data_IF_885487552220
#
_entry.id   IF_885487552220
#
_cell.length_a   1.000
_cell.length_b   1.000
_cell.length_c   1.000
_cell.angle_alpha   90.00
_cell.angle_beta   90.00
_cell.angle_gamma   90.00
#
_symmetry.space_group_name_H-M   'P 1'
#
loop_
_entity.id
_entity.type
_entity.pdbx_description
1 polymer ?
#
# COMPACT_ATOMS: atom_id res chain seq x y z
N UNK A 1 -23.02 41.85 15.98
CA UNK A 1 -21.59 41.02 15.42
C UNK A 1 -22.92 39.96 14.72
N UNK A 2 -23.01 40.64 13.59
CA UNK A 2 -23.34 39.37 12.49
C UNK A 2 -22.08 38.15 12.11
N UNK A 3 -22.39 37.15 12.64
CA UNK A 3 -21.89 35.79 12.38
C UNK A 3 -21.80 35.53 11.17
N UNK A 4 -20.44 35.47 10.10
CA UNK A 4 -20.45 34.71 8.71
C UNK A 4 -20.07 33.52 9.25
N UNK A 5 -21.55 33.02 8.41
CA UNK A 5 -21.13 31.18 8.28
C UNK A 5 -21.15 30.59 7.05
N UNK A 6 -20.46 29.43 6.90
CA UNK A 6 -20.24 28.49 5.87
C UNK A 6 -20.58 27.82 5.89
N UNK A 7 -21.01 26.43 4.35
CA UNK A 7 -21.60 25.04 4.76
C UNK A 7 -20.14 24.07 4.67
N UNK A 8 -20.45 23.06 5.24
CA UNK A 8 -19.95 22.05 5.20
C UNK A 8 -19.85 21.65 4.07
N UNK A 9 -18.81 21.21 3.01
CA UNK A 9 -18.98 20.68 1.62
C UNK A 9 -18.82 18.98 1.73
N UNK A 10 -18.52 17.95 2.84
CA UNK A 10 -18.87 16.86 3.07
C UNK A 10 -20.18 16.61 3.81
N UNK A 11 -21.04 17.35 5.00
CA UNK A 11 -21.94 16.91 5.48
C UNK A 11 -23.25 17.69 5.29
N UNK A 12 -22.82 19.30 4.85
CA UNK A 12 -24.18 20.13 4.63
C UNK A 12 -24.30 21.20 5.89
N UNK A 13 -24.34 20.40 6.54
CA UNK A 13 -24.20 21.58 7.78
C UNK A 13 -23.12 22.74 7.83
N UNK A 14 -24.24 23.67 8.74
CA UNK A 14 -24.26 25.18 8.75
C UNK A 14 -22.37 25.40 9.77
N UNK A 15 -21.45 25.90 9.26
CA UNK A 15 -20.42 26.01 10.54
C UNK A 15 -19.85 27.45 10.29
N UNK A 16 -18.75 27.89 11.41
CA UNK A 16 -18.77 29.27 11.59
C UNK A 16 -17.37 29.07 10.15
N UNK A 17 -17.24 30.50 9.99
CA UNK A 17 -16.56 31.08 8.64
C UNK A 17 -14.89 30.39 9.14
N UNK A 18 -14.80 30.68 10.54
CA UNK A 18 -13.04 30.40 10.87
C UNK A 18 -13.02 28.95 11.08
N UNK A 19 -14.40 27.72 10.61
CA UNK A 19 -14.17 26.64 10.98
C UNK A 19 -13.47 26.15 9.85
N UNK A 20 -11.83 25.42 9.87
CA UNK A 20 -11.07 24.58 9.11
C UNK A 20 -11.68 23.50 9.18
N UNK A 21 -12.17 23.13 10.11
CA UNK A 21 -12.53 21.31 10.26
C UNK A 21 -13.86 21.53 11.21
N UNK A 22 -14.63 20.75 10.35
CA UNK A 22 -16.00 20.60 10.65
C UNK A 22 -16.54 20.16 11.76
N UNK A 23 -17.04 20.46 12.92
CA UNK A 23 -17.20 19.76 13.85
C UNK A 23 -18.51 18.67 14.36
N UNK A 24 -18.91 18.34 13.17
CA UNK A 24 -20.05 17.34 13.07
C UNK A 24 -19.61 16.42 12.58
N UNK A 25 -18.52 15.98 11.33
CA UNK A 25 -18.31 15.02 10.96
C UNK A 25 -16.59 14.70 10.50
N UNK A 26 -15.90 16.07 11.39
CA UNK A 26 -14.69 15.80 11.49
C UNK A 26 -13.57 15.95 10.18
N UNK A 27 -14.31 16.12 8.73
CA UNK A 27 -13.71 16.32 7.80
C UNK A 27 -13.09 17.97 7.71
N UNK A 28 -12.09 17.92 7.03
CA UNK A 28 -11.54 19.54 6.47
C UNK A 28 -12.30 20.10 5.63
N UNK A 29 -12.76 21.28 5.59
CA UNK A 29 -13.32 22.22 4.92
C UNK A 29 -12.57 22.79 3.77
N UNK A 30 -12.00 23.22 4.06
CA UNK A 30 -10.86 24.40 3.88
C UNK A 30 -9.32 23.90 3.82
N UNK A 31 -8.38 24.34 2.73
CA UNK A 31 -6.92 24.10 2.76
C UNK A 31 -6.56 24.68 4.02
N UNK A 32 -5.79 23.89 4.89
CA UNK A 32 -4.85 24.17 5.99
C UNK A 32 -3.45 25.05 5.37
N UNK A 33 -3.34 26.29 5.28
CA UNK A 33 -2.26 27.05 4.51
C UNK A 33 -0.56 26.47 5.48
N UNK A 34 -0.49 25.63 5.01
CA UNK A 34 0.51 25.20 5.52
C UNK A 34 1.76 26.08 4.54
N UNK A 35 2.39 27.28 5.66
CA UNK A 35 3.38 27.72 5.55
C UNK A 35 4.49 26.87 5.22
N UNK A 36 5.48 27.00 4.14
CA UNK A 36 6.09 25.58 4.11
C UNK A 36 7.50 26.77 5.26
N UNK A 37 7.65 27.12 6.29
CA UNK A 37 8.65 27.55 6.87
C UNK A 37 9.48 26.39 6.69
N UNK A 38 10.63 26.38 6.39
CA UNK A 38 11.57 25.61 6.97
C UNK A 38 12.24 25.57 8.14
N UNK A 39 11.91 24.88 9.27
CA UNK A 39 12.23 25.11 10.40
C UNK A 39 13.25 24.17 11.13
N UNK A 40 14.17 25.14 10.72
CA UNK A 40 15.78 24.99 11.59
C UNK A 40 15.60 24.39 12.70
N UNK A 41 15.33 23.14 13.03
CA UNK A 41 15.53 22.47 14.56
C UNK A 41 17.04 22.26 15.01
N UNK A 42 17.30 23.10 15.64
CA UNK A 42 18.68 23.13 16.10
C UNK A 42 18.81 22.38 17.03
N UNK A 43 18.71 20.88 17.21
CA UNK A 43 19.18 20.18 18.47
C UNK A 43 20.08 19.88 18.84
N UNK A 44 20.74 20.25 19.97
CA UNK A 44 21.28 19.87 20.58
C UNK A 44 21.27 19.31 21.65
N UNK A 45 21.48 17.73 21.18
CA UNK A 45 21.52 16.13 21.43
C UNK A 45 21.49 16.29 23.10
N UNK A 46 19.90 16.00 23.80
CA UNK A 46 19.49 15.04 24.71
C UNK A 46 19.40 13.60 24.23
N UNK A 47 20.02 12.33 24.40
CA UNK A 47 19.97 10.88 23.26
C UNK A 47 18.70 10.11 23.56
N UNK A 48 17.60 10.11 22.72
CA UNK A 48 16.85 9.73 22.17
C UNK A 48 16.88 9.29 20.93
N UNK A 49 17.91 8.39 20.75
CA UNK A 49 17.74 7.78 19.49
C UNK A 49 16.65 6.78 18.94
N UNK A 50 16.07 7.08 18.80
CA UNK A 50 14.09 6.97 17.95
C UNK A 50 15.18 6.64 16.49
N UNK A 51 15.17 5.14 16.90
CA UNK A 51 15.99 4.24 15.15
C UNK A 51 14.49 4.28 14.80
N UNK A 52 14.45 4.98 13.80
CA UNK A 52 12.93 4.82 12.84
C UNK A 52 14.22 4.03 11.60
N UNK A 53 13.44 2.60 11.78
CA UNK A 53 13.67 1.72 11.03
C UNK A 53 12.85 2.25 9.71
N UNK A 54 13.49 2.64 8.26
CA UNK A 54 12.95 3.22 7.42
C UNK A 54 13.52 1.59 6.62
N UNK A 55 12.57 1.21 6.89
CA UNK A 55 12.79 -0.62 6.48
C UNK A 55 11.96 -0.26 4.63
N UNK A 56 13.17 -0.29 4.20
CA UNK A 56 12.86 -0.10 2.27
C UNK A 56 12.53 -1.55 2.48
N UNK A 57 11.10 -1.60 2.41
CA UNK A 57 11.04 -3.31 1.84
C UNK A 57 11.19 -3.61 0.63
N UNK A 58 12.59 -3.80 0.22
CA UNK A 58 13.17 -4.26 -0.89
C UNK A 58 12.28 -4.98 -1.77
N UNK A 59 11.21 -4.47 -2.49
CA UNK A 59 10.27 -5.16 -3.34
C UNK A 59 11.02 -5.85 -4.27
N UNK A 60 11.24 -7.10 -3.96
CA UNK A 60 11.93 -8.25 -5.11
C UNK A 60 11.02 -7.67 -6.33
N UNK A 61 12.36 -7.73 -7.68
CA UNK A 61 11.57 -7.27 -8.69
C UNK A 61 10.36 -8.45 -9.18
N UNK A 62 9.35 -8.18 -9.42
CA UNK A 62 8.26 -8.72 -10.12
C UNK A 62 8.38 -10.64 -10.69
N UNK A 63 9.52 -10.23 -11.47
CA UNK A 63 9.85 -11.07 -12.37
C UNK A 63 10.60 -12.20 -11.74
N UNK A 64 11.65 -11.80 -10.44
CA UNK A 64 11.89 -12.84 -9.83
C UNK A 64 11.17 -14.41 -9.19
N UNK A 65 9.73 -13.83 -8.58
CA UNK A 65 8.77 -14.34 -8.34
C UNK A 65 8.38 -15.23 -9.36
N UNK A 66 8.30 -14.59 -10.50
CA UNK A 66 7.68 -15.32 -11.60
C UNK A 66 8.35 -16.51 -12.56
N UNK A 67 9.77 -15.83 -12.37
CA UNK A 67 10.68 -17.19 -12.96
C UNK A 67 10.33 -18.43 -11.84
N UNK A 68 10.49 -18.33 -10.85
CA UNK A 68 10.13 -20.14 -10.15
C UNK A 68 9.45 -20.44 -10.02
N UNK A 69 8.10 -19.99 -10.81
CA UNK A 69 6.76 -20.13 -10.64
C UNK A 69 6.95 -20.88 -12.41
N UNK A 70 7.29 -20.23 -13.38
CA UNK A 70 7.32 -21.29 -14.72
C UNK A 70 8.57 -22.26 -14.63
N UNK A 71 9.68 -22.30 -14.55
CA UNK A 71 10.56 -23.20 -13.93
C UNK A 71 9.72 -24.23 -13.56
N UNK A 72 9.19 -24.17 -11.93
CA UNK A 72 8.89 -25.33 -11.33
C UNK A 72 7.35 -25.94 -11.91
N UNK A 73 6.51 -25.07 -12.82
CA UNK A 73 5.50 -25.39 -14.13
C UNK A 73 5.88 -26.19 -14.98
N UNK A 74 6.84 -26.00 -15.78
CA UNK A 74 7.60 -26.23 -16.58
C UNK A 74 7.79 -27.88 -16.69
N UNK A 75 8.78 -28.11 -15.25
CA UNK A 75 9.37 -29.03 -14.70
C UNK A 75 8.32 -29.73 -14.54
N UNK A 76 7.41 -29.58 -13.92
CA UNK A 76 6.47 -30.52 -13.09
C UNK A 76 5.62 -31.01 -14.47
N UNK A 77 5.13 -29.96 -15.07
CA UNK A 77 4.55 -30.18 -16.46
C UNK A 77 4.60 -31.01 -17.44
N UNK A 78 6.48 -31.19 -17.65
CA UNK A 78 6.84 -32.41 -18.03
C UNK A 78 7.30 -33.55 -17.40
N UNK A 79 7.18 -33.96 -16.13
CA UNK A 79 7.11 -35.01 -15.58
C UNK A 79 5.89 -35.73 -15.90
N UNK A 80 4.98 -34.82 -15.76
CA UNK A 80 3.13 -35.81 -15.32
C UNK A 80 3.28 -35.81 -17.31
N UNK A 81 3.71 -35.40 -18.11
CA UNK A 81 3.52 -36.10 -19.69
C UNK A 81 4.19 -36.98 -19.98
N UNK A 82 5.39 -36.89 -19.17
CA UNK A 82 6.53 -38.77 -19.52
C UNK A 82 6.17 -39.91 -18.84
N UNK A 83 5.18 -39.94 -17.54
CA UNK A 83 4.41 -40.43 -16.83
C UNK A 83 3.16 -40.90 -17.25
N UNK A 84 2.39 -40.03 -18.03
CA UNK A 84 1.17 -40.36 -19.02
C UNK A 84 1.78 -41.37 -20.18
N UNK A 85 2.48 -40.81 -20.68
CA UNK A 85 3.20 -41.82 -21.65
C UNK A 85 3.88 -42.87 -21.15
N UNK A 86 4.61 -43.46 -20.12
CA UNK A 86 4.74 -44.52 -19.63
C UNK A 86 3.70 -45.44 -19.04
N UNK A 87 2.53 -44.98 -18.52
CA UNK A 87 1.25 -45.15 -18.22
C UNK A 87 0.62 -46.24 -19.73
N UNK A 88 0.46 -45.12 -20.06
CA UNK A 88 0.33 -45.82 -21.69
C UNK A 88 0.68 -47.04 -22.47
N UNK A 89 1.99 -47.04 -22.80
CA UNK A 89 2.75 -48.30 -22.72
C UNK A 89 2.50 -49.31 -21.94
N UNK A 90 2.31 -49.08 -20.98
CA UNK A 90 2.50 -50.25 -20.00
C UNK A 90 0.53 -50.81 -19.99
N UNK A 91 -0.22 -50.07 -20.08
CA UNK A 91 -1.56 -50.27 -20.06
C UNK A 91 -1.81 -51.29 -22.04
N UNK A 92 -0.77 -50.90 -22.98
CA UNK A 92 -1.00 -52.02 -24.10
C UNK A 92 -0.47 -52.81 -24.36
N UNK A 93 0.91 -53.03 -23.18
CA UNK A 93 1.50 -54.32 -23.34
C UNK A 93 0.58 -55.37 -22.00
N UNK A 94 -0.26 -54.79 -21.69
CA UNK A 94 -1.04 -56.14 -20.64
C UNK A 94 -2.64 -56.22 -21.30
N UNK A 95 -2.93 -55.68 -22.49
CA UNK A 95 -4.29 -55.48 -23.04
C UNK A 95 -3.73 -56.28 -24.73
#
# INVERSE_FOLDING_TARGET
MEKETKYCKHCGEIIDIDCIICPKCGKQVEELKTDDKNIVINNTASSNASAVTNDKVRRLPWYLRTFWIIVLGILTCGTYFIIGIILRIMWRSNN
#
